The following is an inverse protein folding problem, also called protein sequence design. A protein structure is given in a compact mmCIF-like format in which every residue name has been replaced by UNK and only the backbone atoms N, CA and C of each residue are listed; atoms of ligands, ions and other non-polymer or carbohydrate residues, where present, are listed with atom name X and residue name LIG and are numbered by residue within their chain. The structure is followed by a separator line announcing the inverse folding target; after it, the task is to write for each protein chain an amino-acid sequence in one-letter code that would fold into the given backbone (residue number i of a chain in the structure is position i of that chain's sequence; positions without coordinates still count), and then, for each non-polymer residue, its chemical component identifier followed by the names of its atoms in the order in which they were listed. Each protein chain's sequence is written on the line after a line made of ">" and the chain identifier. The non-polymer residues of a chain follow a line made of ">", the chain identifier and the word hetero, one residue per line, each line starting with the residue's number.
data_IF_496710250648
#
_entry.id   IF_496710250648
#
_cell.length_a   1.000
_cell.length_b   1.000
_cell.length_c   1.000
_cell.angle_alpha   90.00
_cell.angle_beta   90.00
_cell.angle_gamma   90.00
#
_symmetry.space_group_name_H-M   'P 1'
#
loop_
_entity.id
_entity.type
_entity.pdbx_description
1 polymer ?
#
# COMPACT_ATOMS: atom_id res chain seq x y z
N UNK A 1 -14.55 10.01 17.87
CA UNK A 1 -13.33 10.07 17.70
C UNK A 1 -12.59 11.31 17.48
N UNK A 2 -11.30 11.61 18.19
CA UNK A 2 -10.97 12.81 18.82
C UNK A 2 -9.34 13.81 16.98
N UNK A 3 -9.20 12.24 16.32
CA UNK A 3 -7.88 12.29 15.94
C UNK A 3 -8.10 13.14 15.02
N UNK A 4 -7.12 13.34 14.34
CA UNK A 4 -6.61 13.70 12.79
C UNK A 4 -6.36 12.65 11.62
N UNK A 5 -6.81 12.74 10.27
CA UNK A 5 -6.26 11.87 9.41
C UNK A 5 -5.54 12.82 8.39
N UNK A 6 -4.68 12.21 7.45
CA UNK A 6 -3.96 13.12 6.50
C UNK A 6 -4.09 12.21 5.40
N UNK A 7 -4.78 12.46 4.62
CA UNK A 7 -4.61 12.30 2.58
C UNK A 7 -3.85 12.64 2.12
N UNK A 8 -2.25 12.38 1.40
CA UNK A 8 -1.41 12.82 0.94
C UNK A 8 -1.15 12.32 -0.58
N UNK A 9 -1.41 13.05 -1.77
CA UNK A 9 -1.09 12.32 -2.77
C UNK A 9 0.13 12.65 -3.43
N UNK A 10 0.95 12.35 -3.94
CA UNK A 10 2.27 12.48 -4.10
C UNK A 10 2.66 11.68 -5.26
N UNK A 11 3.74 12.64 -5.85
CA UNK A 11 3.96 12.81 -7.53
C UNK A 11 5.02 12.67 -7.80
N UNK A 12 5.78 11.75 -8.44
CA UNK A 12 7.33 12.15 -8.45
C UNK A 12 8.06 12.72 -9.88
N UNK A 13 8.10 13.46 -10.75
CA UNK A 13 8.50 14.02 -11.86
C UNK A 13 9.40 12.98 -12.32
N UNK A 14 9.63 12.91 -13.76
CA UNK A 14 10.31 11.73 -14.29
C UNK A 14 11.37 11.93 -13.86
N UNK A 15 12.07 12.99 -14.34
CA UNK A 15 13.68 13.50 -13.58
C UNK A 15 14.05 12.93 -12.46
N UNK A 16 13.31 12.68 -11.30
CA UNK A 16 13.58 12.36 -9.93
C UNK A 16 14.40 11.10 -10.05
N UNK A 17 12.98 9.84 -11.06
CA UNK A 17 13.17 8.36 -10.74
C UNK A 17 15.04 8.16 -11.09
N UNK A 18 15.67 7.31 -10.25
CA UNK A 18 16.78 6.60 -10.73
C UNK A 18 17.43 6.21 -11.75
N UNK A 19 17.82 5.83 -12.66
CA UNK A 19 18.14 5.02 -13.67
C UNK A 19 18.85 3.65 -13.06
N UNK A 20 17.63 2.72 -13.27
CA UNK A 20 17.49 1.55 -12.53
C UNK A 20 19.34 1.18 -12.80
N UNK A 21 19.52 0.92 -14.30
CA UNK A 21 20.62 -0.09 -14.52
C UNK A 21 21.72 0.77 -14.09
N UNK A 22 22.03 1.80 -13.16
CA UNK A 22 23.12 2.45 -13.18
C UNK A 22 22.93 2.60 -11.63
N UNK A 23 22.14 1.81 -10.76
CA UNK A 23 22.78 1.95 -9.65
C UNK A 23 23.25 0.82 -8.99
N UNK A 24 24.15 1.29 -7.81
CA UNK A 24 25.33 0.56 -7.14
C UNK A 24 24.55 0.67 -5.69
N UNK A 25 23.86 0.27 -5.25
CA UNK A 25 23.26 0.65 -3.62
C UNK A 25 23.33 -0.75 -3.39
N UNK A 26 23.56 -1.28 -2.29
CA UNK A 26 23.39 -3.11 -2.29
C UNK A 26 21.71 -3.03 -1.58
N UNK A 27 21.16 -3.92 -2.10
CA UNK A 27 20.03 -4.30 -1.10
C UNK A 27 19.69 -3.99 0.34
N UNK A 28 18.59 -3.43 0.82
CA UNK A 28 18.07 -3.31 1.74
C UNK A 28 17.43 -4.87 2.57
N UNK A 29 17.70 -4.83 3.94
CA UNK A 29 17.63 -6.02 5.08
C UNK A 29 16.24 -6.46 4.76
N UNK A 30 16.29 -7.69 4.24
CA UNK A 30 14.55 -8.24 4.17
C UNK A 30 14.56 -9.32 5.68
N UNK A 31 13.03 -8.87 5.91
CA UNK A 31 12.76 -10.25 7.09
C UNK A 31 11.12 -10.74 6.20
N UNK A 32 11.19 -11.79 6.37
CA UNK A 32 10.36 -12.47 5.81
C UNK A 32 9.43 -13.28 6.69
N UNK A 33 8.11 -13.38 7.21
CA UNK A 33 7.19 -13.94 8.32
C UNK A 33 5.99 -14.64 7.40
N UNK A 34 5.75 -15.51 7.70
CA UNK A 34 4.75 -16.75 7.44
C UNK A 34 3.06 -16.56 8.85
N UNK A 35 2.36 -16.03 8.16
CA UNK A 35 1.11 -16.13 8.87
C UNK A 35 0.73 -14.26 9.60
N UNK A 36 1.71 -13.70 9.49
CA UNK A 36 1.12 -12.10 10.12
C UNK A 36 0.50 -11.60 8.83
N UNK A 37 -0.80 -10.54 8.86
CA UNK A 37 -1.06 -9.11 8.28
C UNK A 37 -0.07 -8.24 8.69
N UNK A 38 -0.50 -7.66 7.11
CA UNK A 38 0.47 -5.98 6.67
C UNK A 38 -0.19 -5.02 7.98
N UNK A 39 -1.36 -5.00 8.15
CA UNK A 39 -2.27 -4.51 9.01
C UNK A 39 -2.09 -4.81 10.72
N UNK A 40 -1.52 -6.00 11.13
CA UNK A 40 -0.81 -6.58 11.98
C UNK A 40 0.97 -6.38 12.95
N UNK A 41 1.21 -5.18 11.76
CA UNK A 41 2.42 -4.61 11.89
C UNK A 41 2.39 -3.51 12.30
N UNK A 42 2.79 -2.89 13.47
CA UNK A 42 3.01 -1.79 13.61
C UNK A 42 4.40 -0.98 13.12
N UNK A 43 4.23 0.38 13.67
CA UNK A 43 5.90 1.48 13.53
C UNK A 43 6.46 0.90 12.15
N UNK A 44 5.50 0.71 10.54
CA UNK A 44 6.10 0.29 9.69
C UNK A 44 5.09 1.07 8.56
N UNK A 45 6.07 1.43 7.07
CA UNK A 45 4.76 1.68 6.30
C UNK A 45 3.98 0.12 5.75
N UNK A 46 3.18 0.29 6.14
CA UNK A 46 1.74 -0.68 5.29
C UNK A 46 1.39 -0.48 3.94
N UNK A 47 1.78 -1.21 2.83
CA UNK A 47 1.75 -1.63 1.78
C UNK A 47 -0.03 -1.73 1.28
N UNK A 48 -0.99 -0.88 0.84
CA UNK A 48 -1.88 -1.23 0.24
C UNK A 48 -1.98 -1.68 -1.16
N UNK A 49 -2.64 -2.54 -1.61
CA UNK A 49 -2.31 -3.81 -3.20
C UNK A 49 -3.81 -2.97 -3.72
N UNK A 50 -3.50 -1.76 -4.48
CA UNK A 50 -3.97 -0.81 -4.72
C UNK A 50 -4.78 -0.83 -6.04
N UNK A 51 -6.34 -0.53 -6.10
CA UNK A 51 -6.41 -0.17 -7.37
C UNK A 51 -5.64 0.97 -8.00
N UNK A 52 -5.33 1.42 -9.06
CA UNK A 52 -5.15 2.96 -9.31
C UNK A 52 -6.80 4.20 -8.97
N UNK A 53 -8.25 3.57 -9.29
CA UNK A 53 -8.72 4.06 -8.26
C UNK A 53 -9.24 3.25 -6.91
N UNK A 54 -8.51 4.31 -5.96
CA UNK A 54 -8.19 3.75 -4.54
C UNK A 54 -9.48 3.61 -3.97
N UNK A 55 -9.38 2.22 -3.25
CA UNK A 55 -10.28 1.23 -2.65
C UNK A 55 -11.40 0.61 -3.62
N UNK A 56 -10.45 0.15 -4.74
CA UNK A 56 -11.11 -0.51 -5.68
C UNK A 56 -12.46 -0.95 -5.81
N UNK A 57 -12.88 -2.25 -5.27
CA UNK A 57 -14.64 -2.34 -5.22
C UNK A 57 -15.19 -2.37 -4.72
N UNK A 58 -14.38 -1.85 -3.00
CA UNK A 58 -15.02 -1.51 -2.68
C UNK A 58 -16.35 -1.23 -1.11
N UNK A 59 -17.07 -0.30 -2.46
CA UNK A 59 -18.38 0.30 -2.17
C UNK A 59 -19.52 -1.07 -3.47
N UNK A 60 -18.69 -1.81 -3.54
CA UNK A 60 -19.15 -3.09 -5.00
C UNK A 60 -19.36 -4.80 -4.23
N UNK A 61 -18.46 -5.25 -5.36
CA UNK A 61 -18.41 -7.23 -4.68
C UNK A 61 -16.90 -7.39 -4.75
N UNK A 62 -15.86 -6.20 -4.50
CA UNK A 62 -14.52 -6.20 -3.90
C UNK A 62 -14.05 -6.34 -2.56
N UNK A 63 -13.32 -7.94 -2.35
CA UNK A 63 -13.35 -8.67 -0.81
C UNK A 63 -11.69 -9.44 -0.75
N UNK A 64 -10.68 -8.31 -1.06
CA UNK A 64 -9.71 -8.55 -1.38
C UNK A 64 -8.68 -7.85 -0.54
N UNK A 65 -7.48 -7.77 -0.40
CA UNK A 65 -6.59 -7.11 0.32
C UNK A 65 -7.54 -5.72 0.92
N UNK A 66 -7.05 -4.81 -0.33
CA UNK A 66 -7.39 -3.34 -0.58
C UNK A 66 -8.67 -3.22 0.49
N UNK A 67 -9.79 -3.70 -0.25
CA UNK A 67 -11.38 -3.94 -0.25
C UNK A 67 -11.59 -4.12 1.77
N UNK A 68 -11.02 -5.54 2.06
CA UNK A 68 -10.74 -5.43 3.37
C UNK A 68 -10.44 -4.88 4.27
N UNK A 69 -8.75 -3.89 3.82
CA UNK A 69 -8.78 -2.77 4.52
C UNK A 69 -8.91 -1.53 4.61
N UNK A 70 -9.76 -1.43 3.63
CA UNK A 70 -10.57 -0.24 3.68
C UNK A 70 -12.02 -0.72 4.79
N UNK A 71 -12.53 -1.74 4.58
CA UNK A 71 -13.55 -2.15 5.55
C UNK A 71 -13.14 -2.31 6.83
N UNK A 72 -11.77 -2.38 7.33
CA UNK A 72 -11.66 -2.67 8.92
C UNK A 72 -11.02 -0.73 9.53
N UNK A 73 -10.80 -0.60 8.38
CA UNK A 73 -10.59 0.96 8.32
C UNK A 73 -11.20 1.96 8.04
N UNK A 74 -13.03 2.27 7.88
CA UNK A 74 -13.48 2.49 7.25
C UNK A 74 -13.41 4.78 7.01
N UNK A 75 -12.23 4.89 7.77
CA UNK A 75 -12.09 6.50 7.51
C UNK A 75 -11.53 6.61 6.19
N UNK A 76 -10.63 5.81 5.85
CA UNK A 76 -9.99 5.91 4.26
C UNK A 76 -11.03 5.62 3.16
N UNK A 77 -12.18 5.26 3.53
CA UNK A 77 -13.08 5.70 2.36
C UNK A 77 -13.43 6.96 1.98
N UNK A 78 -12.62 8.14 2.82
CA UNK A 78 -12.88 9.51 2.68
C UNK A 78 -11.68 9.53 1.51
N UNK A 79 -11.19 8.84 1.29
CA UNK A 79 -10.05 9.39 -0.12
C UNK A 79 -10.50 8.93 -0.93
N UNK A 80 -11.95 7.73 -1.22
CA UNK A 80 -12.45 7.78 -2.52
C UNK A 80 -13.21 8.87 -3.49
N UNK A 81 -13.29 10.00 -2.38
CA UNK A 81 -13.89 11.19 -2.47
C UNK A 81 -12.99 12.42 -2.91
N UNK A 82 -11.86 12.33 -2.29
CA UNK A 82 -11.09 13.81 -2.81
C UNK A 82 -9.50 13.07 -3.40
N UNK A 83 -9.44 11.98 -4.20
CA UNK A 83 -8.49 11.25 -5.11
C UNK A 83 -9.03 10.88 -6.53
N UNK A 84 -8.25 11.50 -7.27
CA UNK A 84 -8.55 10.84 -8.10
C UNK A 84 -7.73 9.59 -8.52
N UNK A 85 -8.00 9.34 -10.13
CA UNK A 85 -7.36 7.70 -10.16
C UNK A 85 -5.85 8.01 -10.31
N UNK A 86 -4.72 7.05 -9.59
CA UNK A 86 -3.04 7.61 -9.59
C UNK A 86 -2.88 7.13 -11.45
N UNK A 87 -1.88 7.82 -11.62
CA UNK A 87 -0.77 8.06 -12.79
C UNK A 87 0.16 6.90 -12.13
N UNK A 88 1.07 6.82 -13.12
CA UNK A 88 1.65 5.56 -12.78
C UNK A 88 3.15 5.96 -12.04
N UNK A 89 3.31 7.37 -11.94
CA UNK A 89 4.54 8.39 -10.78
C UNK A 89 3.86 8.44 -9.69
N UNK A 90 2.14 8.27 -9.19
CA UNK A 90 1.53 8.81 -8.28
C UNK A 90 1.57 7.04 -7.35
N UNK A 91 1.33 7.93 -5.96
CA UNK A 91 0.84 7.06 -4.80
C UNK A 91 -0.04 8.08 -3.86
N UNK A 92 -0.54 7.74 -3.13
CA UNK A 92 -1.45 7.66 -1.98
C UNK A 92 -1.38 7.53 -0.61
N UNK A 93 -0.82 8.24 0.35
CA UNK A 93 -0.74 7.87 1.96
C UNK A 93 -2.06 8.42 2.66
N UNK A 94 -2.22 7.56 3.41
CA UNK A 94 -3.53 7.59 4.46
C UNK A 94 -3.10 7.29 5.43
N UNK A 95 -2.69 8.76 6.17
CA UNK A 95 -1.99 8.76 7.88
C UNK A 95 -3.11 9.03 8.84
N UNK A 96 -2.99 8.13 10.11
CA UNK A 96 -3.42 8.67 11.11
C UNK A 96 -5.18 7.82 11.13
N UNK A 97 -5.41 6.62 10.14
CA UNK A 97 -6.65 5.65 10.09
C UNK A 97 -6.80 4.43 11.17
N UNK A 98 -7.43 5.16 11.93
CA UNK A 98 -8.02 4.06 12.95
C UNK A 98 -8.77 2.37 12.58
N UNK A 99 -8.56 1.51 13.28
CA UNK A 99 -8.89 0.14 12.53
C UNK A 99 -9.91 0.18 14.16
N UNK A 100 -11.36 -0.18 13.10
CA UNK A 100 -12.81 -0.25 14.24
C UNK A 100 -12.96 -1.73 14.02
N UNK A 101 -12.73 -2.29 13.03
CA UNK A 101 -12.96 -3.91 13.02
C UNK A 101 -12.12 -5.61 13.29
N UNK A 102 -12.50 -6.21 13.94
CA UNK A 102 -11.42 -7.64 13.80
C UNK A 102 -12.09 -8.21 12.52
N UNK A 103 -11.64 -9.08 11.91
CA UNK A 103 -11.95 -9.92 10.86
C UNK A 103 -11.21 -11.46 10.83
N UNK A 104 -11.62 -12.25 9.90
CA UNK A 104 -10.88 -13.57 9.44
C UNK A 104 -11.77 -13.93 8.32
N UNK A 105 -10.68 -14.74 7.49
CA UNK A 105 -11.35 -15.09 6.13
C UNK A 105 -10.97 -14.05 5.18
N UNK A 106 -10.65 -14.33 3.72
CA UNK A 106 -10.58 -13.59 2.72
C UNK A 106 -11.65 -13.88 1.81
N UNK A 107 -11.68 -13.14 0.53
CA UNK A 107 -12.69 -13.31 -0.06
C UNK A 107 -14.62 -13.41 0.13
N UNK A 108 -14.33 -14.66 -0.37
CA UNK A 108 -15.65 -15.54 -0.19
C UNK A 108 -16.17 -15.60 1.37
N UNK A 109 -14.70 -15.75 2.05
CA UNK A 109 -14.66 -16.65 3.61
C UNK A 109 -14.72 -15.44 4.61
N UNK A 110 -14.67 -13.60 3.79
CA UNK A 110 -13.89 -12.86 4.46
C UNK A 110 -15.74 -12.75 5.73
N UNK A 111 -15.44 -12.23 6.71
CA UNK A 111 -16.28 -11.95 8.24
C UNK A 111 -15.65 -10.93 9.21
N UNK A 112 -17.08 -10.56 9.53
CA UNK A 112 -16.42 -9.84 10.57
C UNK A 112 -16.18 -10.21 11.90
N UNK A 113 -15.17 -10.04 12.68
CA UNK A 113 -15.06 -11.08 13.80
C UNK A 113 -15.04 -10.23 15.45
N UNK A 114 -15.60 -9.28 15.21
CA UNK A 114 -15.74 -8.44 16.56
C UNK A 114 -15.06 -7.21 16.51
N UNK A 115 -15.45 -6.35 16.69
CA UNK A 115 -14.75 -4.66 17.22
C UNK A 115 -13.22 -4.70 17.33
N UNK A 116 -12.89 -3.81 16.93
CA UNK A 116 -11.01 -3.83 17.39
C UNK A 116 -11.04 -2.71 18.12
N UNK A 117 -10.58 -2.81 19.43
CA UNK A 117 -9.71 -1.69 20.08
C UNK A 117 -8.32 -1.53 19.93
N UNK A 118 -8.31 -0.29 19.04
CA UNK A 118 -7.17 -0.13 18.44
C UNK A 118 -6.47 1.14 19.46
N UNK A 119 -5.27 0.39 20.15
CA UNK A 119 -4.23 0.50 20.83
C UNK A 119 -3.22 1.28 20.09
N UNK A 120 -2.94 1.39 19.16
CA UNK A 120 -1.85 2.37 18.07
C UNK A 120 -1.58 3.64 19.03
N UNK A 121 -0.69 4.04 19.40
CA UNK A 121 -0.75 5.28 19.81
C UNK A 121 -0.48 6.15 18.68
N UNK A 122 -0.53 7.58 19.48
CA UNK A 122 -1.06 9.10 18.53
C UNK A 122 0.58 9.74 18.58
N UNK A 123 0.56 10.55 16.92
CA UNK A 123 1.61 11.20 16.78
C UNK A 123 1.16 12.86 17.58
N UNK A 124 2.51 13.81 17.37
CA UNK A 124 2.19 15.17 17.89
C UNK A 124 0.88 15.79 17.24
N UNK A 125 0.28 15.10 16.21
CA UNK A 125 -0.67 16.02 15.60
C UNK A 125 -1.83 15.20 15.66
N UNK A 126 -1.96 14.02 16.63
CA UNK A 126 -3.09 13.61 17.09
C UNK A 126 -3.63 12.60 16.37
N UNK A 127 -2.53 12.12 15.18
CA UNK A 127 -2.93 11.09 14.11
C UNK A 127 -2.39 9.89 14.87
N UNK A 128 -3.28 8.89 14.32
CA UNK A 128 -2.61 7.17 15.26
C UNK A 128 -1.48 6.58 14.10
N UNK A 129 -0.23 5.98 14.80
CA UNK A 129 0.53 5.79 14.13
C UNK A 129 0.47 4.56 12.93
N UNK A 130 -0.32 4.94 12.36
CA UNK A 130 -0.58 4.09 11.02
C UNK A 130 -0.70 4.65 9.76
N UNK A 131 0.99 4.48 9.22
CA UNK A 131 0.97 4.82 7.91
C UNK A 131 0.55 3.98 6.97
N UNK A 132 -0.24 4.32 5.78
CA UNK A 132 -0.81 3.28 5.05
C UNK A 132 -0.44 4.29 3.43
N UNK A 133 0.21 3.46 2.46
CA UNK A 133 0.79 3.90 1.20
C UNK A 133 0.14 3.28 0.24
N UNK A 134 -0.55 3.65 -0.55
CA UNK A 134 -1.63 2.87 -1.58
C UNK A 134 -1.01 2.94 -3.26
N UNK A 135 -0.50 1.89 -3.48
CA UNK A 135 0.20 1.64 -4.89
C UNK A 135 -0.32 0.62 -5.72
N UNK A 136 -1.03 1.04 -6.92
CA UNK A 136 -1.60 0.04 -7.50
C UNK A 136 -0.33 -0.55 -8.84
N UNK A 137 -0.86 -1.69 -8.48
CA UNK A 137 -0.07 -2.74 -9.83
C UNK A 137 -0.64 -2.96 -11.28
N UNK A 138 0.37 -3.15 -12.24
CA UNK A 138 -0.31 -3.87 -13.33
C UNK A 138 -1.42 -5.01 -13.12
N UNK A 139 -2.20 -4.87 -14.22
CA UNK A 139 -2.72 -6.17 -14.46
C UNK A 139 -2.38 -6.66 -15.34
N UNK A 140 -2.36 -7.73 -15.42
CA UNK A 140 -1.58 -9.10 -16.76
C UNK A 140 -2.50 -9.99 -17.21
N UNK A 141 -3.20 -9.43 -18.47
CA UNK A 141 -3.97 -10.26 -19.43
C UNK A 141 -2.86 -11.65 -19.80
N UNK A 142 -2.04 -11.66 -19.53
CA UNK A 142 -0.97 -12.63 -20.21
C UNK A 142 0.01 -11.98 -19.12
N UNK A 143 0.26 -13.68 -18.33
CA UNK A 143 1.77 -13.30 -17.39
C UNK A 143 2.60 -12.79 -17.66
N UNK A 144 3.06 -14.01 -19.24
CA UNK A 144 4.50 -13.05 -19.80
C UNK A 144 5.25 -11.92 -20.01
N UNK A 145 3.70 -10.90 -20.27
CA UNK A 145 4.09 -9.91 -20.81
C UNK A 145 5.20 -8.93 -19.54
N UNK A 146 4.70 -9.40 -18.34
CA UNK A 146 5.24 -8.83 -17.18
C UNK A 146 6.72 -8.78 -17.14
N UNK A 147 7.46 -9.78 -18.05
CA UNK A 147 9.05 -9.18 -17.89
C UNK A 147 9.20 -8.29 -19.07
N UNK A 148 8.74 -7.82 -19.87
CA UNK A 148 9.09 -6.47 -20.66
C UNK A 148 9.11 -5.40 -19.64
N UNK A 149 10.43 -4.90 -20.48
CA UNK A 149 11.30 -3.96 -19.28
C UNK A 149 10.49 -2.94 -19.02
N UNK A 150 9.64 -2.39 -20.07
CA UNK A 150 9.12 -1.08 -20.02
C UNK A 150 7.75 -1.64 -18.46
N UNK A 151 7.41 -2.69 -18.65
CA UNK A 151 6.32 -2.96 -17.57
C UNK A 151 7.02 -3.12 -16.15
N UNK A 152 8.52 -3.23 -16.41
CA UNK A 152 9.30 -4.05 -15.16
C UNK A 152 9.22 -2.50 -14.34
N UNK A 153 10.25 -1.22 -15.32
CA UNK A 153 10.24 -0.27 -15.19
C UNK A 153 8.91 0.47 -14.49
N UNK A 154 7.91 0.37 -15.24
CA UNK A 154 6.75 0.93 -14.44
C UNK A 154 6.55 0.66 -13.07
N UNK A 155 6.66 -0.61 -12.73
CA UNK A 155 6.55 -1.51 -10.99
C UNK A 155 7.43 -1.08 -10.25
N UNK A 156 8.24 -0.92 -10.90
CA UNK A 156 9.44 -0.29 -10.28
C UNK A 156 9.31 1.55 -9.89
N UNK A 157 9.18 2.27 -10.99
CA UNK A 157 8.66 3.66 -10.97
C UNK A 157 7.59 3.72 -9.25
N UNK A 158 6.44 2.80 -9.70
CA UNK A 158 4.97 2.68 -8.90
C UNK A 158 5.79 2.26 -7.31
N UNK A 159 6.46 1.01 -7.12
CA UNK A 159 6.72 1.15 -5.91
C UNK A 159 7.91 1.96 -5.36
N UNK A 160 9.31 2.68 -6.27
CA UNK A 160 9.77 3.88 -5.48
C UNK A 160 8.95 5.07 -5.46
N UNK A 161 7.94 5.17 -6.23
CA UNK A 161 6.75 6.41 -5.47
C UNK A 161 6.39 6.44 -4.28
N UNK A 162 6.15 5.17 -3.87
CA UNK A 162 5.22 4.89 -2.71
C UNK A 162 6.15 4.46 -1.37
N UNK A 163 7.91 4.12 -2.28
CA UNK A 163 8.60 4.33 -0.69
C UNK A 163 9.74 5.01 -0.79
N UNK A 164 9.99 5.94 -1.65
CA UNK A 164 10.75 7.22 -1.64
C UNK A 164 10.76 7.89 -0.36
N UNK A 165 11.67 8.31 0.34
CA UNK A 165 11.38 9.34 1.49
C UNK A 165 10.80 10.36 0.94
N UNK A 166 9.93 11.18 1.59
CA UNK A 166 8.71 12.19 1.17
C UNK A 166 10.36 13.51 1.76
N UNK A 167 10.97 13.69 0.89
CA UNK A 167 12.01 15.29 1.63
C UNK A 167 11.46 16.22 2.34
N UNK A 168 12.13 16.33 3.16
CA UNK A 168 11.54 17.31 4.60
C UNK A 168 10.86 16.69 5.73
N UNK A 169 9.79 15.79 5.55
CA UNK A 169 9.16 14.46 6.36
C UNK A 169 10.32 13.88 7.21
N UNK A 170 9.98 13.75 8.58
CA UNK A 170 11.04 12.61 9.64
C UNK A 170 11.24 11.10 8.49
N UNK A 171 12.76 11.06 8.65
CA UNK A 171 13.37 9.52 8.62
C UNK A 171 12.03 8.57 9.16
N UNK A 172 11.35 8.65 8.88
CA UNK A 172 10.65 7.45 9.47
C UNK A 172 11.28 6.26 10.36
N UNK A 173 12.57 5.86 9.58
CA UNK A 173 12.98 4.54 10.66
C UNK A 173 12.49 3.61 10.13
N UNK A 174 11.11 3.61 9.13
CA UNK A 174 10.33 2.52 9.63
C UNK A 174 10.65 1.55 8.19
N UNK A 175 10.41 0.46 8.78
CA UNK A 175 10.58 -0.90 7.55
C UNK A 175 8.84 -0.73 7.02
N UNK A 176 9.16 -1.41 5.56
CA UNK A 176 7.75 -1.46 4.81
C UNK A 176 7.50 -3.02 5.11
N UNK A 177 5.82 -3.01 5.14
CA UNK A 177 5.46 -3.97 5.44
C UNK A 177 4.39 -4.41 4.27
N UNK A 178 4.99 -5.00 3.57
CA UNK A 178 4.75 -5.63 2.24
C UNK A 178 4.70 -7.43 1.76
N UNK A 179 4.20 -7.64 0.73
CA UNK A 179 3.38 -9.02 0.33
C UNK A 179 3.48 -9.47 -1.33
N UNK A 180 2.65 -10.18 -1.74
CA UNK A 180 2.38 -10.55 -3.05
C UNK A 180 2.00 -9.34 -3.76
N UNK A 181 2.06 -8.28 -3.74
CA UNK A 181 1.60 -6.99 -4.07
C UNK A 181 1.56 -7.27 -5.83
N UNK A 182 0.48 -6.78 -6.16
CA UNK A 182 -0.18 -7.37 -8.09
C UNK A 182 -0.39 -9.17 -8.27
N UNK A 183 -0.04 -10.17 -7.19
CA UNK A 183 0.08 -11.20 -7.71
C UNK A 183 -1.25 -12.09 -7.46
N UNK A 184 -2.46 -11.79 -6.87
CA UNK A 184 -3.37 -12.22 -6.97
C UNK A 184 -4.55 -12.01 -8.01
N UNK A 185 -5.67 -10.99 -7.64
CA UNK A 185 -6.50 -10.56 -8.72
C UNK A 185 -5.52 -10.28 -10.16
N UNK A 186 -4.12 -9.50 -10.17
CA UNK A 186 -3.66 -8.77 -11.02
C UNK A 186 -2.85 -9.93 -11.76
N UNK A 187 -2.59 -11.08 -11.41
CA UNK A 187 -2.13 -12.17 -12.16
C UNK A 187 -0.26 -11.19 -12.57
N UNK A 188 0.23 -10.56 -11.52
CA UNK A 188 1.55 -10.78 -11.38
C UNK A 188 2.23 -12.07 -10.47
N UNK A 189 3.83 -11.88 -10.68
CA UNK A 189 4.32 -13.10 -10.63
C UNK A 189 5.65 -12.87 -9.18
N UNK A 190 5.30 -13.25 -8.11
CA UNK A 190 5.61 -13.70 -7.12
C UNK A 190 7.12 -12.95 -6.69
N UNK A 191 7.59 -13.64 -7.84
CA UNK A 191 9.41 -13.77 -7.64
C UNK A 191 9.67 -12.66 -8.15
N UNK A 192 9.07 -12.28 -9.29
CA UNK A 192 9.55 -11.01 -10.17
C UNK A 192 8.99 -9.59 -8.87
N UNK A 193 7.89 -9.59 -8.24
CA UNK A 193 7.13 -8.15 -7.54
C UNK A 193 8.05 -8.91 -6.19
N UNK A 194 8.92 -9.89 -5.67
CA UNK A 194 9.55 -10.02 -4.46
C UNK A 194 10.74 -9.04 -4.74
N UNK A 195 11.67 -8.85 -5.58
CA UNK A 195 13.41 -8.76 -6.01
C UNK A 195 12.92 -7.52 -6.79
N UNK A 196 11.58 -6.95 -7.40
CA UNK A 196 11.76 -5.40 -7.63
C UNK A 196 11.38 -4.61 -6.90
#
# INVERSE_FOLDING_TARGET
>A
PDGVITFQRVSIPQSHFPVWSKQKIGLCVLSTTTGRKIEDINYVLQVDFASKYIGGGVLSSGCVQEEIRFTICPEMLVSLLVCEAMDNNECIFLIGCERYSSYQGYASSFKYAGDYQDKTPRDDWNRKWCHVVAIDALYFHNSSNQYDIKLVERELIKAYTGFCPIENEVDYGFGIATGNWGCGAFNGNKQLKGIG
#
